data_IF_856844966900
#
_entry.id   IF_856844966900
#
_cell.length_a   1.000
_cell.length_b   1.000
_cell.length_c   1.000
_cell.angle_alpha   90.00
_cell.angle_beta   90.00
_cell.angle_gamma   90.00
#
_symmetry.space_group_name_H-M   'P 1'
#
loop_
_entity.id
_entity.type
_entity.pdbx_description
1 polymer ?
#
# COMPACT_ATOMS: atom_id res chain seq x y z
N UNK A 1 18.31 -7.28 -7.93
CA UNK A 1 17.24 -7.67 -8.57
C UNK A 1 15.65 -6.99 -7.63
N UNK A 2 14.82 -6.13 -8.46
CA UNK A 2 13.54 -6.06 -7.69
C UNK A 2 12.40 -7.23 -7.06
N UNK A 3 12.97 -8.09 -7.15
CA UNK A 3 12.20 -9.37 -6.76
C UNK A 3 13.09 -9.47 -5.58
N UNK A 4 13.95 -9.72 -5.36
CA UNK A 4 14.93 -9.90 -3.87
C UNK A 4 14.24 -9.34 -3.10
N UNK A 5 14.67 -7.92 -3.40
CA UNK A 5 13.68 -6.78 -2.16
C UNK A 5 12.54 -7.33 -1.59
N UNK A 6 11.01 -7.95 -3.17
CA UNK A 6 10.36 -8.11 -2.68
C UNK A 6 10.05 -9.25 -2.11
N UNK A 7 10.63 -10.31 -2.17
CA UNK A 7 11.11 -11.31 -1.29
C UNK A 7 11.51 -11.36 0.29
N UNK A 8 12.51 -10.13 0.20
CA UNK A 8 13.10 -9.94 1.69
C UNK A 8 11.85 -9.13 2.35
N UNK A 9 11.37 -8.40 1.64
CA UNK A 9 10.09 -7.68 2.39
C UNK A 9 8.53 -9.02 2.95
N UNK A 10 8.71 -9.80 2.30
CA UNK A 10 8.04 -10.71 2.63
C UNK A 10 8.36 -11.80 3.25
N UNK A 11 9.64 -12.02 3.68
CA UNK A 11 10.13 -12.61 4.24
C UNK A 11 10.72 -11.74 5.83
N UNK A 12 10.67 -10.78 5.99
CA UNK A 12 10.20 -9.99 7.09
C UNK A 12 8.89 -9.64 7.35
N UNK A 13 7.59 -10.02 6.48
CA UNK A 13 6.60 -10.24 7.06
C UNK A 13 6.20 -11.29 7.84
N UNK A 14 6.81 -12.45 7.51
CA UNK A 14 6.75 -13.39 7.65
C UNK A 14 7.58 -13.68 9.32
N UNK A 15 8.90 -13.13 9.03
CA UNK A 15 9.55 -12.92 10.44
C UNK A 15 8.70 -12.30 11.23
N UNK A 16 8.42 -11.14 11.15
CA UNK A 16 7.56 -9.99 12.27
C UNK A 16 5.96 -10.78 12.99
N UNK A 17 5.63 -11.78 11.53
CA UNK A 17 4.51 -12.56 12.28
C UNK A 17 4.83 -14.06 12.96
N UNK A 18 6.20 -14.44 13.12
CA UNK A 18 6.45 -15.28 13.88
C UNK A 18 7.10 -14.70 15.22
N UNK A 19 7.97 -13.27 15.07
CA UNK A 19 8.49 -12.85 16.64
C UNK A 19 6.96 -12.37 17.24
N UNK A 20 5.92 -11.91 16.55
CA UNK A 20 5.11 -11.67 17.64
C UNK A 20 4.02 -12.58 17.55
N UNK A 21 4.46 -13.97 17.53
CA UNK A 21 3.61 -15.73 17.69
C UNK A 21 3.56 -15.52 19.10
N UNK A 22 2.47 -16.02 20.02
CA UNK A 22 2.84 -15.98 21.28
C UNK A 22 3.54 -17.44 22.05
N UNK A 23 3.99 -18.11 20.93
CA UNK A 23 4.59 -19.71 21.35
C UNK A 23 5.82 -18.78 21.59
N UNK A 24 6.73 -18.20 20.68
CA UNK A 24 7.88 -17.37 20.82
C UNK A 24 8.27 -16.39 21.49
N UNK A 25 7.07 -16.03 22.55
CA UNK A 25 7.82 -14.80 23.60
C UNK A 25 7.86 -15.62 25.07
N UNK A 26 7.29 -17.16 24.88
CA UNK A 26 7.18 -17.95 26.22
C UNK A 26 5.96 -17.38 27.09
N UNK A 27 4.82 -18.24 26.75
CA UNK A 27 4.14 -17.83 27.92
C UNK A 27 4.49 -18.65 29.17
N UNK A 28 5.32 -17.88 30.01
CA UNK A 28 5.51 -17.98 31.79
C UNK A 28 4.09 -18.35 31.88
N UNK A 29 3.32 -19.33 32.29
CA UNK A 29 2.44 -19.79 33.64
C UNK A 29 2.51 -18.47 34.60
N UNK A 30 0.93 -17.80 34.23
CA UNK A 30 0.68 -17.05 35.37
C UNK A 30 -0.08 -15.63 34.23
N UNK A 31 -0.56 -15.89 32.72
CA UNK A 31 -1.72 -15.29 32.75
C UNK A 31 -1.88 -13.27 32.47
N UNK A 32 -0.35 -12.80 32.80
CA UNK A 32 -0.48 -12.03 32.95
C UNK A 32 0.50 -11.67 31.76
N UNK A 33 0.38 -10.80 30.94
CA UNK A 33 1.52 -10.09 30.28
C UNK A 33 2.40 -9.43 30.77
N UNK A 34 3.75 -9.37 30.29
CA UNK A 34 4.62 -8.28 30.99
C UNK A 34 3.84 -6.94 30.86
N UNK A 35 4.01 -6.23 31.83
CA UNK A 35 4.16 -4.52 31.03
C UNK A 35 4.67 -3.82 30.37
N UNK A 36 5.83 -4.24 30.33
CA UNK A 36 6.87 -3.32 29.23
C UNK A 36 6.41 -4.39 27.96
N UNK A 37 6.13 -5.43 27.67
CA UNK A 37 5.54 -5.84 26.42
C UNK A 37 4.46 -5.68 26.41
N UNK A 38 3.46 -5.07 26.63
CA UNK A 38 2.28 -4.70 26.98
C UNK A 38 2.56 -3.40 26.16
N UNK A 39 3.30 -2.39 26.73
CA UNK A 39 3.76 -1.33 26.56
C UNK A 39 4.02 -1.22 25.29
N UNK A 40 5.43 -2.23 24.97
CA UNK A 40 6.34 -1.87 23.93
C UNK A 40 5.13 -2.27 22.27
N UNK A 41 4.00 -3.22 22.54
CA UNK A 41 3.44 -4.06 20.87
C UNK A 41 2.13 -2.58 21.41
N UNK A 42 1.73 -1.85 22.25
CA UNK A 42 0.84 -0.53 22.22
C UNK A 42 1.33 0.10 21.14
N UNK A 43 2.79 0.95 21.73
CA UNK A 43 3.89 1.79 20.99
C UNK A 43 4.18 1.68 19.72
N UNK A 44 4.59 0.52 19.67
CA UNK A 44 4.58 -0.56 17.81
C UNK A 44 3.59 -0.39 17.36
N UNK A 45 1.99 -0.28 17.47
CA UNK A 45 1.24 -0.11 17.15
C UNK A 45 0.60 0.89 16.67
N UNK A 46 0.91 1.77 17.45
CA UNK A 46 0.53 3.48 17.49
C UNK A 46 1.43 3.88 16.33
N UNK A 47 2.60 3.59 16.80
CA UNK A 47 3.89 4.23 15.49
C UNK A 47 3.92 3.99 14.16
N UNK A 48 3.26 2.25 14.05
CA UNK A 48 3.09 1.72 12.50
C UNK A 48 1.87 2.10 11.78
N UNK A 49 0.76 2.20 12.98
CA UNK A 49 -0.79 2.76 12.48
C UNK A 49 -1.01 3.99 12.13
N UNK A 50 -0.22 4.63 12.77
CA UNK A 50 -0.22 6.28 12.39
C UNK A 50 1.06 6.25 11.18
N UNK A 51 2.37 5.99 11.05
CA UNK A 51 2.69 6.44 9.77
C UNK A 51 2.55 5.77 8.59
N UNK A 52 1.94 4.52 8.70
CA UNK A 52 0.52 3.69 7.89
C UNK A 52 -0.37 5.08 7.06
N UNK A 53 -0.97 5.26 8.16
CA UNK A 53 -2.18 6.20 7.72
C UNK A 53 -2.43 7.60 7.11
N UNK A 54 -0.76 8.44 7.32
CA UNK A 54 -0.40 9.52 7.40
C UNK A 54 0.29 9.26 6.09
N UNK A 55 1.22 8.63 5.58
CA UNK A 55 1.88 8.04 4.40
C UNK A 55 0.17 7.95 3.27
N UNK A 56 -0.50 6.80 3.91
CA UNK A 56 -1.61 6.38 2.89
C UNK A 56 -2.44 8.22 2.60
N UNK A 57 -2.43 8.90 3.19
CA UNK A 57 -3.70 10.04 3.05
C UNK A 57 -2.45 11.16 2.59
N UNK A 58 -1.01 10.86 2.43
CA UNK A 58 -0.64 12.24 2.05
C UNK A 58 -0.10 11.68 0.53
N UNK A 59 0.16 10.49 0.06
CA UNK A 59 0.56 9.60 -1.25
C UNK A 59 -0.67 10.10 -2.07
N UNK A 60 -1.88 9.76 -1.32
CA UNK A 60 -3.32 9.14 -2.44
C UNK A 60 -3.86 10.88 -2.47
N UNK A 61 -3.94 11.62 -2.03
CA UNK A 61 -4.51 12.86 -1.61
C UNK A 61 -3.89 14.25 -1.91
N UNK A 62 -2.59 13.98 -1.72
CA UNK A 62 -1.97 15.38 -1.52
C UNK A 62 -0.68 15.07 -2.93
N UNK A 63 0.10 14.66 -2.30
CA UNK A 63 1.40 14.10 -3.27
C UNK A 63 1.44 13.30 -4.37
N UNK A 64 0.46 13.05 -4.94
CA UNK A 64 -0.34 12.59 -6.14
C UNK A 64 -0.99 12.83 -7.45
N UNK A 65 -1.80 14.35 -6.24
CA UNK A 65 -2.13 15.44 -7.03
C UNK A 65 -0.99 16.44 -7.41
N UNK A 66 -0.53 16.61 -6.62
CA UNK A 66 0.38 17.81 -7.06
C UNK A 66 1.61 17.34 -7.97
N UNK A 67 2.15 16.13 -7.72
CA UNK A 67 2.85 15.30 -8.97
C UNK A 67 2.33 15.51 -10.37
N UNK A 68 1.31 15.26 -10.17
CA UNK A 68 0.13 15.02 -11.44
C UNK A 68 0.40 16.29 -11.97
N UNK A 69 -0.07 17.22 -11.27
CA UNK A 69 -0.57 18.42 -11.71
C UNK A 69 0.59 19.69 -12.08
N UNK A 70 2.01 18.85 -12.01
CA UNK A 70 3.35 19.78 -11.91
C UNK A 70 4.22 19.25 -12.47
N UNK A 71 4.59 17.74 -12.97
CA UNK A 71 5.64 16.62 -13.51
C UNK A 71 5.28 16.66 -14.90
N UNK A 72 5.89 16.71 -16.21
CA UNK A 72 5.73 16.39 -17.11
C UNK A 72 4.89 14.86 -17.34
N UNK A 73 4.59 14.43 -17.81
CA UNK A 73 3.68 12.88 -17.96
C UNK A 73 4.65 11.44 -17.86
N UNK A 74 6.17 11.70 -18.65
CA UNK A 74 6.70 10.55 -18.42
C UNK A 74 8.05 10.83 -17.14
N UNK A 75 8.28 12.05 -16.45
CA UNK A 75 8.89 12.23 -15.05
C UNK A 75 7.93 11.75 -14.01
N UNK A 76 6.33 12.46 -14.42
CA UNK A 76 5.75 11.63 -12.90
C UNK A 76 5.04 10.12 -12.87
N UNK A 77 5.46 9.50 -14.40
CA UNK A 77 5.57 7.83 -14.45
C UNK A 77 6.82 7.52 -13.92
N UNK A 78 7.52 8.04 -14.42
CA UNK A 78 9.23 7.80 -13.58
C UNK A 78 9.46 7.75 -11.88
N UNK A 79 8.75 8.90 -11.96
CA UNK A 79 8.89 9.01 -10.33
C UNK A 79 7.85 8.13 -9.33
N UNK A 80 6.82 8.00 -9.91
CA UNK A 80 5.80 6.88 -9.54
C UNK A 80 6.21 5.51 -9.72
N UNK A 81 7.06 5.30 -10.44
CA UNK A 81 7.11 3.54 -10.46
C UNK A 81 8.47 3.42 -9.62
N UNK A 82 9.53 4.28 -8.93
CA UNK A 82 9.98 4.06 -7.82
C UNK A 82 9.39 4.53 -6.24
N UNK A 83 8.61 5.46 -6.41
CA UNK A 83 8.11 5.93 -5.15
C UNK A 83 6.71 4.37 -4.32
N UNK A 84 6.50 4.32 -5.69
CA UNK A 84 5.11 3.23 -5.15
C UNK A 84 5.43 2.06 -4.76
N UNK A 85 6.55 1.67 -5.20
CA UNK A 85 7.03 0.15 -4.34
C UNK A 85 7.41 0.31 -3.22
N UNK A 86 8.22 1.58 -2.65
CA UNK A 86 8.71 2.18 -1.35
C UNK A 86 7.46 2.11 -0.66
N UNK A 87 6.74 2.83 -1.16
CA UNK A 87 5.56 2.99 -0.05
C UNK A 87 4.25 2.29 -0.17
N UNK A 88 4.44 0.98 -1.00
CA UNK A 88 3.42 0.14 -0.27
C UNK A 88 4.16 -0.88 0.25
N UNK A 89 5.71 -0.57 0.22
CA UNK A 89 6.20 -2.00 1.09
C UNK A 89 6.63 -1.14 2.74
N UNK A 90 6.33 0.07 3.02
CA UNK A 90 6.41 1.17 4.13
C UNK A 90 5.29 0.52 4.62
N UNK A 91 3.90 1.00 4.21
CA UNK A 91 2.92 0.53 4.52
C UNK A 91 2.14 -0.73 4.87
N UNK A 92 2.86 -1.48 4.10
CA UNK A 92 2.53 -2.95 4.38
C UNK A 92 3.10 -3.47 5.56
N UNK A 93 4.30 -3.69 6.04
CA UNK A 93 5.79 -3.08 7.10
C UNK A 93 4.54 -2.71 7.89
N UNK A 94 4.06 -1.35 8.02
CA UNK A 94 3.23 -1.24 9.60
C UNK A 94 1.87 -1.19 9.42
N UNK A 95 1.37 -2.34 8.62
CA UNK A 95 0.18 -2.74 8.82
C UNK A 95 0.55 -3.85 9.42
N UNK A 96 1.29 -5.04 9.24
CA UNK A 96 1.47 -6.09 9.73
C UNK A 96 2.26 -5.61 11.14
N UNK A 97 2.97 -4.90 11.12
CA UNK A 97 3.30 -5.03 12.61
C UNK A 97 1.97 -4.15 13.52
N UNK A 98 1.23 -3.23 13.13
CA UNK A 98 -0.06 -2.88 13.74
C UNK A 98 -1.52 -3.98 13.51
N UNK A 99 -1.26 -5.00 12.77
CA UNK A 99 -1.89 -6.45 12.79
C UNK A 99 -1.89 -7.46 13.90
N UNK A 100 -0.27 -7.54 13.92
CA UNK A 100 -0.04 -8.56 14.66
C UNK A 100 0.17 -8.05 16.21
N UNK A 101 0.74 -6.76 16.71
CA UNK A 101 0.68 -6.02 17.43
C UNK A 101 -0.82 -5.86 18.40
N UNK A 102 -2.04 -5.52 17.76
CA UNK A 102 -3.89 -5.48 18.03
C UNK A 102 -3.85 -6.74 18.24
N UNK A 103 -3.95 -7.78 17.36
CA UNK A 103 -4.38 -9.26 17.85
C UNK A 103 -3.40 -9.80 18.57
N UNK A 104 -2.23 -9.30 19.22
CA UNK A 104 -1.79 -9.66 20.00
C UNK A 104 -2.42 -9.35 21.51
N UNK A 105 -2.95 -8.06 21.32
CA UNK A 105 -3.25 -7.35 22.85
C UNK A 105 -4.61 -7.59 22.62
N UNK A 106 -5.55 -7.80 21.63
CA UNK A 106 -6.96 -8.60 21.79
C UNK A 106 -7.07 -10.26 20.98
N UNK A 107 -7.01 -10.96 21.96
CA UNK A 107 -6.97 -12.61 21.47
C UNK A 107 -8.23 -12.80 20.92
N UNK A 108 -8.75 -13.26 20.14
CA UNK A 108 -10.06 -13.43 19.18
C UNK A 108 -10.72 -14.32 20.43
N UNK A 109 -10.26 -14.78 21.01
CA UNK A 109 -11.38 -15.77 21.74
C UNK A 109 -12.40 -15.26 23.06
N UNK A 110 -11.03 -13.91 23.26
CA UNK A 110 -11.88 -13.19 24.24
C UNK A 110 -12.08 -11.63 24.38
N UNK A 111 -12.39 -11.44 23.08
CA UNK A 111 -12.29 -10.19 22.22
C UNK A 111 -13.75 -9.99 22.05
N UNK A 112 -13.92 -8.64 22.39
CA UNK A 112 -15.47 -8.54 22.06
C UNK A 112 -16.26 -8.31 20.71
N UNK A 113 -17.14 -7.79 19.96
CA UNK A 113 -17.46 -7.88 18.63
C UNK A 113 -16.62 -6.32 17.81
N UNK A 114 -16.60 -5.27 18.62
CA UNK A 114 -15.92 -4.11 18.47
C UNK A 114 -14.54 -4.77 17.84
N UNK A 115 -13.50 -5.01 19.06
CA UNK A 115 -12.13 -5.14 18.24
C UNK A 115 -11.70 -6.50 17.44
N UNK A 116 -12.55 -7.04 16.91
CA UNK A 116 -13.05 -8.25 16.20
C UNK A 116 -13.12 -7.43 14.70
N UNK A 117 -14.35 -6.26 14.64
CA UNK A 117 -14.14 -5.69 13.70
C UNK A 117 -12.75 -4.87 13.09
N UNK A 118 -12.50 -4.30 14.55
CA UNK A 118 -10.92 -3.46 14.35
C UNK A 118 -9.71 -4.50 13.59
N UNK A 119 -9.33 -5.48 14.39
CA UNK A 119 -8.38 -6.18 13.38
C UNK A 119 -8.83 -6.95 12.06
N UNK A 120 -10.25 -7.03 11.50
CA UNK A 120 -10.78 -6.85 10.45
C UNK A 120 -10.37 -5.92 9.34
N UNK A 121 -10.45 -4.67 10.03
CA UNK A 121 -10.18 -3.64 9.17
C UNK A 121 -9.13 -3.37 8.98
N UNK A 122 -7.83 -3.94 10.03
CA UNK A 122 -5.93 -3.91 9.95
C UNK A 122 -5.86 -5.03 8.70
N UNK A 123 -6.50 -6.40 9.29
CA UNK A 123 -6.32 -7.41 7.99
C UNK A 123 -6.48 -6.71 6.79
N UNK A 124 -7.63 -5.91 6.41
CA UNK A 124 -8.10 -5.49 5.11
C UNK A 124 -7.24 -4.46 4.14
N UNK A 125 -6.75 -3.96 5.48
CA UNK A 125 -5.99 -2.58 5.09
C UNK A 125 -4.06 -3.24 4.13
N UNK A 126 -3.76 -4.48 5.39
CA UNK A 126 -2.58 -5.01 4.74
C UNK A 126 -2.90 -5.61 3.53
N UNK A 127 -4.17 -6.66 3.57
CA UNK A 127 -4.56 -7.24 2.31
C UNK A 127 -4.62 -6.16 0.87
N UNK A 128 -5.59 -5.53 1.11
CA UNK A 128 -5.06 -4.57 -0.20
C UNK A 128 -4.07 -4.02 -0.67
N UNK A 129 -3.14 -3.29 0.58
CA UNK A 129 -1.86 -3.21 0.19
C UNK A 129 -0.92 -3.62 -0.17
N UNK A 130 -0.85 -4.85 0.26
CA UNK A 130 0.03 -6.33 -0.36
C UNK A 130 -0.64 -6.36 -1.63
N UNK A 131 -1.44 -6.54 -1.89
CA UNK A 131 -2.56 -6.68 -3.10
C UNK A 131 -1.50 -5.91 -4.45
N UNK A 132 -1.47 -4.45 -4.25
CA UNK A 132 -0.87 -3.19 -4.49
C UNK A 132 0.86 -3.38 -4.73
N UNK A 133 1.55 -3.97 -3.62
CA UNK A 133 3.03 -4.30 -3.53
C UNK A 133 3.05 -5.11 -5.14
N UNK A 134 2.33 -6.45 -4.54
CA UNK A 134 3.19 -7.54 -5.56
C UNK A 134 2.50 -7.63 -6.49
N UNK A 135 1.13 -7.29 -6.92
CA UNK A 135 0.46 -7.98 -8.28
C UNK A 135 0.56 -5.86 -8.65
N UNK A 136 -0.88 -5.06 -8.80
CA UNK A 136 -0.83 -4.01 -9.22
C UNK A 136 0.50 -3.11 -9.54
N UNK A 137 1.23 -3.03 -8.76
CA UNK A 137 2.10 -1.97 -8.85
C UNK A 137 3.71 -2.46 -10.01
N UNK A 138 3.89 -3.63 -10.08
CA UNK A 138 4.59 -4.01 -10.69
C UNK A 138 3.87 -4.15 -12.64
N UNK A 139 2.36 -4.70 -12.35
CA UNK A 139 1.51 -4.66 -13.75
C UNK A 139 1.43 -2.96 -14.38
N UNK A 140 1.07 -2.52 -13.59
CA UNK A 140 1.17 -0.81 -13.50
C UNK A 140 2.09 -0.44 -14.27
N UNK A 141 3.66 -0.47 -13.98
CA UNK A 141 4.91 0.28 -14.33
C UNK A 141 5.05 -0.72 -15.29
N UNK A 142 4.73 -1.92 -15.84
CA UNK A 142 4.98 -2.40 -17.07
C UNK A 142 4.22 -1.83 -17.71
N UNK A 143 3.04 -1.38 -17.39
CA UNK A 143 2.20 -0.74 -18.76
C UNK A 143 2.19 0.66 -18.57
N UNK A 144 3.11 0.85 -17.90
CA UNK A 144 3.19 2.80 -18.16
C UNK A 144 4.22 2.59 -18.87
N UNK A 145 5.60 1.95 -18.84
CA UNK A 145 6.73 1.59 -20.04
C UNK A 145 6.50 1.41 -21.26
N UNK A 146 5.01 0.16 -21.38
CA UNK A 146 5.12 0.33 -22.62
C UNK A 146 4.20 1.31 -23.60
N UNK A 147 3.31 2.35 -22.59
CA UNK A 147 2.55 3.42 -22.93
C UNK A 147 3.74 4.56 -23.31
N UNK A 148 4.91 4.44 -22.76
CA UNK A 148 5.73 5.63 -22.67
C UNK A 148 6.50 5.51 -24.04
N UNK A 149 6.24 4.01 -24.49
CA UNK A 149 7.05 4.11 -25.82
C UNK A 149 6.46 4.13 -26.98
N UNK A 150 4.82 3.86 -26.79
CA UNK A 150 3.77 4.55 -27.60
C UNK A 150 3.71 6.18 -27.82
N UNK A 151 3.99 6.56 -26.66
CA UNK A 151 4.24 8.54 -26.43
C UNK A 151 5.36 8.45 -27.06
N UNK A 152 6.44 7.95 -27.05
CA UNK A 152 7.31 8.67 -27.69
C UNK A 152 7.01 8.70 -29.02
N UNK A 153 6.94 7.43 -29.74
CA UNK A 153 6.48 7.18 -31.00
C UNK A 153 5.97 8.26 -31.44
N UNK A 154 4.96 8.85 -30.76
CA UNK A 154 4.01 10.01 -31.12
C UNK A 154 4.09 11.24 -30.79
N UNK A 155 5.80 11.27 -30.75
CA UNK A 155 6.31 12.98 -30.06
C UNK A 155 5.22 13.46 -29.10
N UNK A 156 5.36 12.75 -27.92
CA UNK A 156 3.99 13.28 -26.98
C UNK A 156 5.16 12.66 -25.61
N UNK A 157 4.69 13.73 -24.31
CA UNK A 157 4.95 12.77 -22.85
C UNK A 157 5.59 13.43 -21.99
N UNK A 158 6.24 14.67 -22.80
CA UNK A 158 6.62 15.91 -22.61
C UNK A 158 5.71 16.75 -21.40
N UNK A 159 4.32 17.29 -22.31
CA UNK A 159 3.58 17.79 -21.62
C UNK A 159 2.76 17.48 -20.02
N UNK A 160 2.36 18.61 -19.13
CA UNK A 160 1.76 18.06 -18.13
C UNK A 160 0.72 17.53 -18.24
N UNK A 161 0.05 16.75 -17.56
CA UNK A 161 -1.63 16.41 -17.45
C UNK A 161 -1.93 15.30 -18.72
N UNK A 162 -3.51 14.86 -19.37
CA UNK A 162 -3.73 14.65 -19.90
C UNK A 162 -3.91 14.88 -21.45
N UNK A 163 -4.08 16.03 -21.67
CA UNK A 163 -4.78 16.85 -22.97
C UNK A 163 -4.23 15.97 -23.86
N UNK A 164 -3.09 16.34 -24.50
CA UNK A 164 -2.13 16.05 -25.14
C UNK A 164 -2.30 14.78 -26.05
N UNK A 165 -1.81 14.07 -25.16
CA UNK A 165 -2.61 12.32 -25.08
C UNK A 165 -3.29 11.94 -25.75
N UNK A 166 -4.78 12.91 -24.57
CA UNK A 166 -6.23 12.47 -24.86
C UNK A 166 -6.31 12.73 -26.86
N UNK A 167 -5.97 13.85 -27.22
CA UNK A 167 -6.11 14.19 -28.15
C UNK A 167 -5.38 13.46 -29.51
N UNK A 168 -4.59 12.93 -29.22
CA UNK A 168 -3.40 11.98 -29.85
C UNK A 168 -3.98 10.71 -30.20
N UNK A 169 -4.88 10.03 -28.93
CA UNK A 169 -5.03 8.97 -28.95
C UNK A 169 -6.25 8.65 -30.08
N UNK A 170 -7.20 10.13 -30.20
CA UNK A 170 -8.57 9.90 -30.60
C UNK A 170 -7.89 9.30 -32.33
N UNK A 171 -6.93 9.48 -32.66
CA UNK A 171 -6.06 9.37 -33.86
C UNK A 171 -5.23 8.00 -34.17
N UNK A 172 -4.82 7.68 -33.30
CA UNK A 172 -3.63 6.86 -32.97
C UNK A 172 -4.22 5.18 -31.98
N UNK A 173 -5.11 4.30 -32.86
CA UNK A 173 -5.73 3.39 -32.44
C UNK A 173 -4.95 2.36 -31.26
N UNK A 174 -3.44 2.38 -31.44
CA UNK A 174 -2.46 1.49 -30.84
C UNK A 174 -2.22 2.55 -29.48
N UNK A 175 -2.15 3.71 -28.97
CA UNK A 175 -2.16 4.44 -27.97
C UNK A 175 -3.71 4.30 -27.34
N UNK A 176 -4.75 4.53 -27.98
CA UNK A 176 -6.25 4.30 -27.14
C UNK A 176 -6.35 2.99 -26.32
N UNK A 177 -6.00 1.66 -27.20
CA UNK A 177 -5.82 0.51 -26.73
C UNK A 177 -4.93 0.61 -25.39
N UNK A 178 -3.57 1.03 -25.55
CA UNK A 178 -3.00 0.85 -23.97
C UNK A 178 -3.56 1.78 -23.30
N UNK A 179 -4.06 3.06 -23.65
CA UNK A 179 -4.78 3.89 -22.25
C UNK A 179 -5.80 3.06 -21.88
N UNK A 180 -6.45 2.33 -22.73
CA UNK A 180 -7.41 1.24 -22.15
C UNK A 180 -6.63 0.29 -21.07
N UNK A 181 -5.92 0.18 -21.45
CA UNK A 181 -5.48 -1.45 -20.70
C UNK A 181 -4.30 -0.65 -19.33
N UNK A 182 -3.72 0.43 -19.49
CA UNK A 182 -3.33 1.02 -17.92
C UNK A 182 -4.09 1.74 -17.40
N UNK A 183 -4.89 2.29 -17.71
CA UNK A 183 -6.39 3.07 -17.10
C UNK A 183 -7.21 2.15 -16.53
N UNK A 184 -7.48 0.68 -16.83
CA UNK A 184 -8.12 -0.13 -16.33
C UNK A 184 -7.09 -0.47 -15.05
N UNK A 185 -5.71 -1.44 -15.34
CA UNK A 185 -4.91 -1.90 -13.57
C UNK A 185 -4.59 -0.43 -13.35
N UNK A 186 -4.38 0.67 -13.59
CA UNK A 186 -4.00 1.50 -12.35
C UNK A 186 -5.38 1.87 -11.97
N UNK A 187 -6.54 1.97 -12.20
CA UNK A 187 -7.58 2.22 -11.43
C UNK A 187 -7.74 1.07 -10.75
N UNK A 188 -7.82 -0.20 -10.66
CA UNK A 188 -7.88 -1.57 -9.60
C UNK A 188 -6.74 -1.14 -8.68
N UNK A 189 -5.49 -0.76 -9.20
CA UNK A 189 -4.14 -0.35 -8.32
C UNK A 189 -5.20 0.91 -6.91
N UNK A 190 -5.22 2.17 -7.84
CA UNK A 190 -5.88 2.82 -6.94
C UNK A 190 -7.50 2.35 -6.35
N UNK A 191 -8.25 1.91 -6.62
CA UNK A 191 -9.03 1.29 -5.56
C UNK A 191 -8.81 0.70 -4.39
N UNK A 192 -7.75 -0.28 -4.65
CA UNK A 192 -7.58 -1.10 -3.91
C UNK A 192 -6.86 -0.39 -3.09
N UNK A 193 -6.04 1.00 -2.64
CA UNK A 193 -5.34 1.76 -2.27
C UNK A 193 -6.61 2.44 -1.49
N UNK A 194 -7.24 3.08 -2.17
CA UNK A 194 -8.65 3.94 -1.31
C UNK A 194 -9.31 2.45 -0.51
N UNK A 195 -9.72 1.24 -0.42
CA UNK A 195 -9.85 0.65 0.61
C UNK A 195 -8.63 0.49 1.64
N UNK A 196 -7.39 0.25 1.44
CA UNK A 196 -6.68 0.28 1.87
C UNK A 196 -6.75 1.64 3.19
N UNK A 197 -6.69 2.58 2.77
CA UNK A 197 -7.03 3.54 3.71
C UNK A 197 -8.26 3.80 3.92
N UNK A 198 -8.99 3.40 3.68
CA UNK A 198 -10.64 3.36 3.55
C UNK A 198 -10.64 2.59 5.47
N UNK A 199 -10.37 1.47 4.88
CA UNK A 199 -10.31 0.51 6.38
C UNK A 199 -8.91 1.01 7.49
N UNK A 200 -8.03 1.60 7.03
CA UNK A 200 -7.38 2.55 8.17
C UNK A 200 -8.17 3.81 8.84
N UNK A 201 -8.77 4.22 7.98
CA UNK A 201 -9.43 5.03 8.42
C UNK A 201 -11.36 4.80 9.49
N UNK A 202 -11.54 3.74 9.63
CA UNK A 202 -12.64 2.84 10.28
C UNK A 202 -12.14 2.63 11.27
N UNK A 203 -10.79 2.27 11.01
CA UNK A 203 -9.73 1.74 12.25
C UNK A 203 -9.91 2.46 13.62
N UNK A 204 -9.00 3.74 13.05
CA UNK A 204 -8.76 5.12 13.96
C UNK A 204 -10.17 5.62 14.32
N UNK A 205 -11.34 5.50 14.09
CA UNK A 205 -12.74 5.69 14.72
C UNK A 205 -13.00 4.57 15.58
N UNK A 206 -12.94 3.88 15.82
CA UNK A 206 -12.98 2.82 16.85
C UNK A 206 -12.07 2.28 18.02
N UNK A 207 -10.68 3.37 18.02
CA UNK A 207 -9.58 3.18 19.12
C UNK A 207 -9.91 4.39 19.80
#
# INVERSE_FOLDING_TARGET
MAWMTRFLTAVAFLAIGVIFSPETFGSKSDGQNSPVLVTGLKLAHLLCFSTAWGAALWVTFIGGIIMFKNLPRHQFGNLQSKMFPAYFSMVGVCCAVAVGSFGYLHPWKTSGSTEKYQLGFLLAAFTFNLSNLIIFTPMTIEMMKQRHKIEREANIGEEVGWTKNQQVAKKNPKLAAMNKKFGMIHGLSSLANIFAFGSLAVHSCGT
#
